data_IF_089949535336
#
_entry.id   IF_089949535336
#
_cell.length_a   1.000
_cell.length_b   1.000
_cell.length_c   1.000
_cell.angle_alpha   90.00
_cell.angle_beta   90.00
_cell.angle_gamma   90.00
#
_symmetry.space_group_name_H-M   'P 1'
#
loop_
_entity.id
_entity.type
_entity.pdbx_description
1 polymer ?
#
# COMPACT_ATOMS: atom_id res chain seq x y z
N UNK A 1 -2.59 -4.69 22.51
CA UNK A 1 -4.21 -3.78 22.40
C UNK A 1 -4.56 -3.25 22.60
N UNK A 2 -4.30 -3.21 24.40
CA UNK A 2 -5.07 -2.31 25.00
C UNK A 2 -4.40 -1.24 25.41
N UNK A 3 -2.80 -1.02 25.48
CA UNK A 3 -1.86 -0.06 25.36
C UNK A 3 -2.11 0.72 24.27
N UNK A 4 -2.49 0.23 23.28
CA UNK A 4 -2.76 1.13 21.96
C UNK A 4 -3.74 1.35 22.01
N UNK A 5 -4.78 1.46 23.08
CA UNK A 5 -6.01 2.19 22.91
C UNK A 5 -5.67 3.27 23.48
N UNK A 6 -5.15 3.20 24.79
CA UNK A 6 -4.72 3.91 25.86
C UNK A 6 -3.86 5.36 25.65
N UNK A 7 -2.68 4.69 24.56
CA UNK A 7 -2.42 5.70 23.92
C UNK A 7 -3.06 6.53 22.59
N UNK A 8 -4.42 6.47 22.36
CA UNK A 8 -5.20 7.04 21.82
C UNK A 8 -5.09 6.34 19.76
N UNK A 9 -4.44 5.57 19.75
CA UNK A 9 -4.92 4.52 18.07
C UNK A 9 -6.18 3.99 17.95
N UNK A 10 -6.40 4.80 16.94
CA UNK A 10 -7.77 4.00 15.87
C UNK A 10 -7.12 2.88 15.03
N UNK A 11 -6.04 3.63 14.37
CA UNK A 11 -5.82 2.62 13.57
C UNK A 11 -4.31 1.34 13.97
N UNK A 12 -4.47 -0.34 13.87
CA UNK A 12 -3.58 -1.03 13.49
C UNK A 12 -2.97 -1.72 12.52
N UNK A 13 -1.08 -1.59 12.21
CA UNK A 13 -1.04 -2.42 10.83
C UNK A 13 -0.83 -3.95 11.36
N UNK A 14 -1.41 -4.60 10.24
CA UNK A 14 -0.91 -6.49 10.33
C UNK A 14 -0.18 -6.45 9.14
N UNK A 15 1.14 -7.05 9.50
CA UNK A 15 2.17 -7.59 8.48
C UNK A 15 3.00 -8.98 8.99
N UNK A 16 3.70 -9.54 8.19
CA UNK A 16 3.99 -10.75 8.29
C UNK A 16 5.64 -10.76 7.24
N UNK A 17 5.83 -9.63 6.93
CA UNK A 17 7.28 -9.02 6.52
C UNK A 17 8.69 -9.70 7.15
N UNK A 18 8.51 -10.04 8.34
CA UNK A 18 9.44 -10.77 9.15
C UNK A 18 9.20 -11.85 10.09
N UNK A 19 8.04 -12.08 10.32
CA UNK A 19 7.68 -13.32 10.77
C UNK A 19 6.79 -14.09 9.97
N UNK A 20 6.68 -15.33 10.17
CA UNK A 20 5.58 -16.12 9.17
C UNK A 20 4.56 -16.24 10.02
N UNK A 21 3.59 -16.21 9.42
CA UNK A 21 1.90 -16.08 9.69
C UNK A 21 1.54 -17.22 8.37
N UNK A 22 0.37 -18.17 9.25
CA UNK A 22 -0.39 -18.49 8.11
C UNK A 22 -1.39 -17.92 7.56
N UNK A 23 -2.58 -18.26 6.92
CA UNK A 23 -3.24 -17.46 6.38
C UNK A 23 -4.57 -17.00 7.59
N UNK A 24 -4.69 -18.37 8.13
CA UNK A 24 -5.51 -18.30 9.42
C UNK A 24 -5.22 -17.34 9.78
N UNK A 25 -3.88 -17.62 10.60
CA UNK A 25 -3.81 -16.76 12.14
C UNK A 25 -3.45 -15.35 11.85
N UNK A 26 -3.24 -15.18 10.43
CA UNK A 26 -3.28 -13.57 9.71
C UNK A 26 -4.70 -13.13 9.64
N UNK A 27 -6.07 -13.55 8.81
CA UNK A 27 -7.17 -13.57 9.60
C UNK A 27 -7.63 -12.94 10.63
N UNK A 28 -7.36 -14.32 11.81
CA UNK A 28 -7.75 -14.17 13.20
C UNK A 28 -7.27 -13.11 13.97
N UNK A 29 -6.18 -12.40 12.81
CA UNK A 29 -5.66 -11.07 14.03
C UNK A 29 -6.16 -9.67 13.51
N UNK A 30 -6.24 -10.31 12.12
CA UNK A 30 -7.59 -8.82 11.83
C UNK A 30 -8.83 -8.55 12.34
N UNK A 31 -9.18 -9.93 12.37
CA UNK A 31 -10.96 -10.03 13.16
C UNK A 31 -11.21 -9.40 14.24
N UNK A 32 -9.94 -10.60 15.74
CA UNK A 32 -9.39 -9.84 16.85
C UNK A 32 -9.21 -8.26 16.59
N UNK A 33 -8.10 -7.39 16.09
CA UNK A 33 -8.45 -6.28 16.02
C UNK A 33 -9.37 -4.89 15.83
N UNK A 34 -10.10 -5.25 14.77
CA UNK A 34 -11.31 -5.17 14.36
C UNK A 34 -12.58 -5.27 15.46
N UNK A 35 -12.22 -6.42 15.63
CA UNK A 35 -13.43 -6.61 17.13
C UNK A 35 -13.42 -5.75 18.50
N UNK A 36 -11.77 -4.90 18.76
CA UNK A 36 -11.37 -4.58 19.38
C UNK A 36 -11.98 -2.76 19.10
N UNK A 37 -12.56 -2.88 18.38
CA UNK A 37 -12.60 -1.09 17.46
C UNK A 37 -11.81 -0.91 16.78
N UNK A 38 -10.81 -1.22 16.01
CA UNK A 38 -9.36 -0.37 15.48
C UNK A 38 -9.68 -0.87 13.82
N UNK A 39 -9.33 -0.07 13.30
CA UNK A 39 -9.55 0.12 11.85
C UNK A 39 -8.27 -0.71 11.66
N UNK A 40 -8.21 -1.54 10.75
CA UNK A 40 -7.01 -2.42 10.50
C UNK A 40 -6.27 -2.33 9.11
N UNK A 41 -5.18 -1.89 9.31
CA UNK A 41 -4.35 -2.01 7.94
C UNK A 41 -3.70 -2.93 7.93
N UNK A 42 -3.32 -3.51 6.60
CA UNK A 42 -2.51 -4.79 6.16
C UNK A 42 -1.38 -4.36 5.24
N UNK A 43 -0.07 -4.99 5.41
CA UNK A 43 0.88 -4.85 4.21
C UNK A 43 1.23 -6.20 2.92
N UNK A 44 1.07 -6.49 2.39
CA UNK A 44 1.65 -7.06 1.11
C UNK A 44 2.86 -6.73 0.61
N UNK A 45 3.55 -8.08 1.03
CA UNK A 45 5.31 -7.89 0.38
C UNK A 45 5.85 -8.63 1.82
N UNK A 46 7.34 -8.81 1.23
CA UNK A 46 8.52 -9.10 2.04
C UNK A 46 9.29 -8.49 2.36
N UNK A 47 10.41 -8.18 3.45
CA UNK A 47 11.28 -7.35 4.05
C UNK A 47 12.73 -7.82 3.81
N UNK A 48 12.69 -9.01 2.42
CA UNK A 48 13.98 -9.58 2.01
C UNK A 48 14.32 -8.36 0.60
N UNK A 49 15.75 -8.11 0.45
CA UNK A 49 16.17 -7.15 -0.44
C UNK A 49 15.76 -8.46 -1.89
N UNK A 50 15.43 -7.32 -3.08
CA UNK A 50 15.03 -8.09 -4.32
C UNK A 50 14.13 -8.99 -3.92
N UNK A 51 13.25 -9.03 -3.54
CA UNK A 51 11.44 -9.21 -3.21
C UNK A 51 10.83 -9.00 -4.53
N UNK A 52 10.54 -9.44 -5.28
CA UNK A 52 9.33 -9.11 -6.28
C UNK A 52 8.04 -9.36 -6.11
N UNK A 53 7.01 -8.80 -6.11
CA UNK A 53 6.01 -8.72 -5.56
C UNK A 53 5.19 -9.50 -6.61
N UNK A 54 4.24 -10.60 -6.82
CA UNK A 54 3.54 -10.97 -7.82
C UNK A 54 2.15 -10.48 -7.48
N UNK A 55 1.23 -9.99 -8.64
CA UNK A 55 -0.01 -9.83 -8.86
C UNK A 55 -0.68 -11.19 -8.17
N UNK A 56 -0.31 -12.45 -8.39
CA UNK A 56 -1.18 -13.17 -8.05
C UNK A 56 -1.44 -13.32 -6.34
N UNK A 57 -0.20 -12.51 -5.64
CA UNK A 57 -0.06 -12.74 -4.45
C UNK A 57 -0.93 -11.38 -4.01
N UNK A 58 -0.50 -10.36 -4.71
CA UNK A 58 -1.56 -9.41 -3.85
C UNK A 58 -2.93 -9.43 -4.12
N UNK A 59 -3.52 -9.89 -5.36
CA UNK A 59 -4.33 -10.34 -5.30
C UNK A 59 -5.02 -11.37 -3.82
N UNK A 60 -4.48 -12.44 -4.00
CA UNK A 60 -4.86 -12.79 -3.13
C UNK A 60 -4.55 -12.52 -1.58
N UNK A 61 -3.85 -11.95 -1.08
CA UNK A 61 -3.85 -10.91 0.29
C UNK A 61 -4.69 -9.99 0.12
N UNK A 62 -5.11 -8.92 -0.74
CA UNK A 62 -6.13 -8.07 -0.81
C UNK A 62 -7.44 -8.92 -0.51
N UNK A 63 -7.62 -9.71 -1.54
CA UNK A 63 -8.96 -10.11 -1.56
C UNK A 63 -9.59 -10.87 0.00
N UNK A 64 -8.23 -11.49 0.62
CA UNK A 64 -8.55 -12.00 2.09
C UNK A 64 -8.33 -11.56 3.43
N UNK A 65 -7.41 -10.57 3.68
CA UNK A 65 -7.66 -9.45 4.05
C UNK A 65 -8.55 -8.48 3.93
N UNK A 66 -8.98 -8.32 3.06
CA UNK A 66 -10.27 -6.92 2.74
C UNK A 66 -11.82 -8.14 3.59
N UNK A 67 -11.45 -9.38 3.32
CA UNK A 67 -12.58 -10.45 3.60
C UNK A 67 -12.81 -10.89 4.98
N UNK A 68 -11.60 -10.64 5.74
CA UNK A 68 -11.60 -11.08 7.02
C UNK A 68 -11.48 -9.67 8.00
N UNK A 69 -11.52 -8.41 7.08
CA UNK A 69 -12.11 -7.22 7.57
C UNK A 69 -11.01 -6.23 7.53
N UNK A 70 -10.00 -6.12 6.93
CA UNK A 70 -8.82 -5.13 6.89
C UNK A 70 -9.73 -3.95 5.93
N UNK A 71 -9.26 -2.72 6.62
CA UNK A 71 -9.82 -1.58 5.72
C UNK A 71 -9.19 -0.99 4.47
N UNK A 72 -7.95 -1.00 4.43
CA UNK A 72 -7.10 -1.27 3.32
C UNK A 72 -5.70 -2.11 3.42
N UNK A 73 -4.80 -2.63 2.27
CA UNK A 73 -3.87 -2.90 2.02
C UNK A 73 -3.01 -2.21 1.27
N UNK A 74 -1.47 -2.43 2.38
CA UNK A 74 -0.37 -1.63 1.72
C UNK A 74 0.28 -2.42 0.58
N UNK A 75 0.55 -1.81 -0.36
CA UNK A 75 1.94 -2.35 -1.40
C UNK A 75 2.65 -2.09 -0.63
N UNK A 76 3.93 -2.62 -0.46
CA UNK A 76 4.86 -2.61 0.46
C UNK A 76 5.71 -2.14 -0.86
N UNK A 77 7.23 -1.19 -0.44
CA UNK A 77 7.78 -0.43 -1.19
C UNK A 77 9.16 0.06 -0.74
N UNK A 78 9.58 -0.19 0.53
CA UNK A 78 10.02 0.36 1.35
C UNK A 78 10.26 1.76 1.47
N UNK A 79 11.24 2.14 2.73
CA UNK A 79 11.72 3.63 2.79
C UNK A 79 12.10 4.13 1.19
N UNK A 80 12.81 3.08 1.07
CA UNK A 80 13.70 3.28 -0.37
C UNK A 80 12.97 3.53 -1.47
N UNK A 81 11.92 2.74 -1.75
CA UNK A 81 11.52 2.86 -3.08
C UNK A 81 12.36 1.86 -3.98
N UNK A 82 13.31 1.75 -3.64
CA UNK A 82 13.93 0.47 -4.45
C UNK A 82 14.35 -0.93 -4.29
N UNK A 83 14.27 -1.42 -5.12
CA UNK A 83 14.45 -3.00 -5.36
C UNK A 83 13.67 -3.58 -4.35
N UNK A 84 12.60 -3.28 -4.58
CA UNK A 84 11.92 -4.16 -3.33
C UNK A 84 10.41 -4.06 -3.76
N UNK A 85 9.42 -5.27 -3.55
CA UNK A 85 7.84 -5.08 -4.13
C UNK A 85 7.89 -4.98 -5.50
N UNK A 86 6.94 -3.83 -5.81
CA UNK A 86 6.59 -3.78 -7.00
C UNK A 86 8.13 -2.20 -7.98
N UNK A 87 9.27 -2.15 -7.48
CA UNK A 87 10.04 -1.25 -7.84
C UNK A 87 11.45 -1.98 -8.21
N UNK A 88 12.02 -1.70 -9.19
CA UNK A 88 13.28 -2.15 -9.68
C UNK A 88 14.55 -0.99 -8.94
N UNK A 89 15.55 -1.54 -8.88
CA UNK A 89 16.90 -1.15 -8.52
C UNK A 89 17.18 0.48 -8.61
N UNK A 90 16.55 0.80 -10.11
CA UNK A 90 15.98 2.29 -9.86
C UNK A 90 15.08 3.29 -8.75
N UNK A 91 14.20 1.99 -8.81
CA UNK A 91 12.98 2.75 -8.06
C UNK A 91 11.75 3.09 -9.13
N UNK A 92 11.74 2.87 -10.37
CA UNK A 92 10.81 2.84 -10.83
C UNK A 92 9.91 1.72 -11.31
N UNK A 93 8.81 1.62 -11.38
CA UNK A 93 7.70 0.68 -11.37
C UNK A 93 7.46 0.08 -12.66
N UNK A 94 6.84 -1.24 -12.63
CA UNK A 94 6.65 -1.90 -13.46
C UNK A 94 5.32 -1.30 -13.90
N UNK A 95 5.33 -0.75 -15.53
CA UNK A 95 3.76 -0.62 -15.63
C UNK A 95 3.21 -1.57 -16.30
N UNK A 96 4.11 -2.66 -16.82
CA UNK A 96 2.87 -4.14 -17.34
C UNK A 96 2.16 -4.61 -16.06
N UNK A 97 2.36 -4.53 -14.49
CA UNK A 97 2.13 -4.46 -13.38
C UNK A 97 1.26 -3.97 -13.31
N UNK A 98 1.03 -2.71 -13.00
CA UNK A 98 -0.08 -1.20 -13.13
C UNK A 98 -0.68 -1.82 -14.00
N UNK A 99 -1.14 -1.98 -15.13
CA UNK A 99 -2.36 -2.16 -16.36
C UNK A 99 -2.85 -4.25 -15.91
N UNK A 100 -1.94 -4.81 -15.36
CA UNK A 100 -2.50 -6.27 -15.26
C UNK A 100 -3.37 -5.76 -13.86
N UNK A 101 -3.08 -5.40 -12.79
CA UNK A 101 -3.74 -4.75 -11.43
C UNK A 101 -5.17 -4.25 -11.89
N UNK A 102 -4.83 -3.18 -12.85
CA UNK A 102 -6.30 -2.24 -13.93
C UNK A 102 -6.95 -3.54 -14.09
N UNK A 103 -6.38 -4.82 -14.90
CA UNK A 103 -7.47 -5.41 -15.27
C UNK A 103 -8.12 -6.43 -14.32
N UNK A 104 -7.32 -6.76 -13.91
CA UNK A 104 -7.87 -8.37 -12.82
C UNK A 104 -8.75 -7.62 -10.94
N UNK A 105 -8.02 -6.39 -10.97
CA UNK A 105 -8.72 -6.12 -9.59
C UNK A 105 -9.75 -5.06 -9.66
N UNK A 106 -11.17 -5.27 -9.58
CA UNK A 106 -12.37 -4.44 -9.19
C UNK A 106 -11.72 -2.78 -8.93
N UNK A 107 -12.51 -2.14 -9.20
CA UNK A 107 -12.36 -0.48 -8.98
C UNK A 107 -13.01 -0.46 -7.66
N UNK A 108 -13.56 -1.21 -6.92
CA UNK A 108 -14.19 -0.55 -5.37
C UNK A 108 -12.90 -1.43 -4.69
N UNK A 109 -11.89 -2.41 -5.05
CA UNK A 109 -10.77 -3.04 -4.40
C UNK A 109 -9.63 -2.43 -4.76
N UNK A 110 -9.33 -1.70 -6.02
CA UNK A 110 -8.29 -0.91 -6.00
C UNK A 110 -7.99 0.18 -5.25
N UNK A 111 -9.23 1.13 -4.69
CA UNK A 111 -9.41 1.81 -3.32
C UNK A 111 -9.06 1.76 -2.67
N UNK A 112 -8.98 0.06 -1.97
CA UNK A 112 -8.50 -0.04 -0.51
C UNK A 112 -6.76 -0.40 -0.48
N UNK A 113 -5.88 -0.58 -1.81
CA UNK A 113 -4.74 -0.35 -1.90
C UNK A 113 -4.05 0.79 -1.43
N UNK A 114 -3.01 0.81 -0.92
CA UNK A 114 -2.42 2.05 -0.11
C UNK A 114 -0.93 1.36 -0.98
N UNK A 115 -0.56 2.64 -1.70
CA UNK A 115 0.98 2.01 -2.23
C UNK A 115 1.92 2.56 -1.67
N UNK A 116 3.14 2.05 -0.97
CA UNK A 116 4.14 2.96 -0.44
C UNK A 116 5.03 3.78 -1.93
N UNK A 117 5.13 4.82 -1.65
CA UNK A 117 6.01 5.56 -3.02
C UNK A 117 6.89 6.57 -2.05
N UNK A 118 7.67 6.58 -1.40
CA UNK A 118 8.52 7.34 -0.94
C UNK A 118 9.24 8.15 -1.60
N UNK A 119 8.99 8.07 -3.23
CA UNK A 119 10.22 9.19 -4.28
C UNK A 119 9.30 9.85 -5.05
N UNK A 120 9.79 11.01 -5.62
CA UNK A 120 8.50 11.76 -6.47
C UNK A 120 8.21 11.00 -7.37
N UNK A 121 9.05 10.54 -8.02
CA UNK A 121 8.72 10.05 -9.69
C UNK A 121 7.37 8.80 -9.46
N UNK A 122 7.42 8.08 -8.28
CA UNK A 122 6.44 7.18 -8.13
C UNK A 122 5.14 7.54 -7.65
N UNK A 123 5.55 8.41 -7.11
CA UNK A 123 4.08 9.85 -7.06
C UNK A 123 3.42 9.81 -8.09
N UNK A 124 4.10 10.34 -9.03
CA UNK A 124 3.89 11.08 -10.56
C UNK A 124 3.31 9.96 -10.85
N UNK A 125 3.89 8.53 -11.46
CA UNK A 125 3.28 7.06 -12.27
C UNK A 125 2.17 6.86 -11.59
N UNK A 126 2.18 6.80 -10.34
CA UNK A 126 0.82 5.95 -9.82
C UNK A 126 -0.32 7.20 -9.27
N UNK A 127 -0.05 8.75 -9.78
CA UNK A 127 -1.28 9.61 -10.03
C UNK A 127 -1.73 9.59 -11.16
N UNK A 128 -0.46 9.64 -12.34
CA UNK A 128 -1.00 9.58 -14.02
C UNK A 128 -1.91 7.76 -14.06
N UNK A 129 -1.56 6.23 -13.41
CA UNK A 129 -2.35 5.57 -14.02
C UNK A 129 -3.49 5.38 -12.97
N UNK A 130 -3.68 5.76 -11.72
CA UNK A 130 -4.76 6.01 -10.98
C UNK A 130 -5.67 7.27 -10.78
N UNK A 131 -5.29 7.92 -11.23
CA UNK A 131 -5.58 9.64 -11.22
C UNK A 131 -5.43 9.75 -9.25
N UNK A 132 -5.63 10.73 -9.39
CA UNK A 132 -5.21 12.14 -8.19
C UNK A 132 -5.77 11.80 -6.98
N UNK A 133 -6.48 10.58 -6.96
CA UNK A 133 -7.17 10.26 -5.87
C UNK A 133 -6.57 8.91 -5.30
N UNK A 134 -5.28 8.16 -5.68
CA UNK A 134 -4.74 6.94 -5.66
C UNK A 134 -4.17 7.15 -4.22
N UNK A 135 -4.61 6.06 -3.06
CA UNK A 135 -3.75 6.37 -1.90
C UNK A 135 -2.25 6.31 -1.79
N UNK A 136 -1.11 6.91 -1.22
CA UNK A 136 -0.21 6.93 -1.44
C UNK A 136 0.49 6.68 0.02
N UNK A 137 1.35 5.59 0.46
CA UNK A 137 1.93 5.97 2.09
C UNK A 137 3.03 5.91 1.38
N UNK A 138 4.04 5.64 2.93
CA UNK A 138 5.44 6.16 2.87
C UNK A 138 5.74 7.61 2.45
N UNK A 139 5.18 8.95 2.66
CA UNK A 139 5.61 9.85 2.38
C UNK A 139 6.33 10.70 3.24
N UNK A 140 7.82 11.22 2.74
CA UNK A 140 8.45 11.86 3.85
C UNK A 140 7.88 12.90 4.08
N UNK A 141 7.85 13.53 5.68
CA UNK A 141 6.70 14.84 6.55
C UNK A 141 7.25 16.01 5.49
N UNK A 142 7.99 15.75 4.68
CA UNK A 142 8.78 17.19 4.27
C UNK A 142 7.83 17.24 2.62
N UNK A 143 7.95 15.94 1.92
CA UNK A 143 7.23 16.17 0.69
C UNK A 143 5.31 15.92 0.89
N UNK A 144 4.88 16.50 1.82
CA UNK A 144 3.72 16.32 1.77
C UNK A 144 2.82 16.87 0.92
N UNK A 145 3.26 18.57 1.59
CA UNK A 145 2.98 19.46 0.31
C UNK A 145 3.05 19.41 -0.97
N UNK A 146 4.49 18.88 -1.45
CA UNK A 146 4.57 18.42 -2.87
C UNK A 146 3.77 17.35 -3.21
N UNK A 147 3.11 16.29 -2.60
CA UNK A 147 2.25 15.59 -3.14
C UNK A 147 1.21 16.51 -3.46
N UNK A 148 0.32 17.04 -2.89
CA UNK A 148 -0.88 17.68 -3.17
C UNK A 148 -0.75 18.71 -4.29
N UNK A 149 0.53 19.19 -3.99
CA UNK A 149 0.56 19.94 -5.64
C UNK A 149 0.89 19.20 -7.17
N UNK A 150 1.41 17.75 -6.79
CA UNK A 150 1.34 17.37 -7.81
C UNK A 150 0.07 16.21 -8.35
N UNK A 151 -0.86 16.02 -7.02
CA UNK A 151 -2.39 16.21 -6.90
C UNK A 151 -3.05 16.98 -8.09
N UNK A 152 -2.75 18.43 -7.34
CA UNK A 152 -2.95 19.42 -7.85
C UNK A 152 -3.00 19.89 -9.22
N UNK A 153 -2.23 19.02 -9.65
CA UNK A 153 -1.83 19.66 -11.46
C UNK A 153 -0.90 20.78 -11.38
N UNK A 154 0.12 21.39 -10.02
CA UNK A 154 0.55 22.42 -9.71
C UNK A 154 1.74 22.75 -9.54
N UNK A 155 2.65 21.15 -10.51
CA UNK A 155 3.77 20.89 -10.90
C UNK A 155 3.80 20.64 -12.29
N UNK A 156 5.19 20.92 -12.98
CA UNK A 156 5.00 21.11 -14.64
C UNK A 156 4.93 18.65 -14.82
N UNK A 157 5.32 18.11 -13.78
CA UNK A 157 5.16 16.98 -13.90
C UNK A 157 3.72 16.23 -14.30
N UNK A 158 2.64 17.33 -13.59
CA UNK A 158 1.29 16.90 -14.15
C UNK A 158 0.40 17.41 -14.13
N UNK A 159 0.78 18.80 -14.46
CA UNK A 159 0.19 19.72 -14.93
C UNK A 159 -0.98 19.65 -16.27
N UNK A 160 -0.54 18.74 -17.18
CA UNK A 160 -1.75 18.43 -18.09
C UNK A 160 -2.67 17.01 -17.73
N UNK A 161 -2.25 16.57 -16.69
CA UNK A 161 -3.27 15.58 -16.16
C UNK A 161 -4.65 16.19 -15.17
#
# INVERSE_FOLDING_TARGET
MDSLRNLGFDYVEISDGTISLTNEERCQFIFEAKNRGFQVITECGKKAQGSILNIDELEETLYSDVECGAAYVIVEGRETGKNAGIYDKEGDLDEGFLEEIKTRISSDLLQRLIWEAPLKKQQVCLIESFGRNVNIGNIPGIDVFSLECLRRGLRSDTFPI
#
